data_IF_591926178947
#
_entry.id   IF_591926178947
#
_cell.length_a   1.000
_cell.length_b   1.000
_cell.length_c   1.000
_cell.angle_alpha   90.00
_cell.angle_beta   90.00
_cell.angle_gamma   90.00
#
_symmetry.space_group_name_H-M   'P 1'
#
loop_
_entity.id
_entity.type
_entity.pdbx_description
1 polymer ?
#
# COMPACT_ATOMS: atom_id res chain seq x y z
N UNK A 1 1.57 -10.75 19.05
CA UNK A 1 2.06 -10.40 20.37
C UNK A 1 3.84 -10.35 20.30
N UNK A 2 4.40 -11.51 19.85
CA UNK A 2 5.83 -11.27 19.95
C UNK A 2 6.94 -9.93 19.08
N UNK A 3 6.49 -9.84 18.05
CA UNK A 3 7.17 -8.70 17.98
C UNK A 3 6.42 -7.54 18.43
N UNK A 4 5.57 -7.38 18.66
CA UNK A 4 4.64 -5.95 19.24
C UNK A 4 5.44 -5.34 20.70
N UNK A 5 5.73 -6.72 21.28
CA UNK A 5 6.56 -6.45 22.52
C UNK A 5 8.14 -6.22 22.43
N UNK A 6 9.12 -6.68 21.03
CA UNK A 6 9.73 -6.36 20.78
C UNK A 6 9.58 -4.64 20.46
N UNK A 7 8.97 -4.13 20.46
CA UNK A 7 8.88 -2.66 19.66
C UNK A 7 8.59 -2.63 18.22
N UNK A 8 8.07 -3.43 18.22
CA UNK A 8 7.48 -3.52 16.09
C UNK A 8 6.14 -2.68 16.31
N UNK A 9 6.10 -1.83 15.78
CA UNK A 9 4.37 -0.98 15.50
C UNK A 9 3.92 -1.23 14.37
N UNK A 10 4.69 -1.15 12.88
CA UNK A 10 3.96 -1.20 11.71
C UNK A 10 3.90 -3.00 10.99
N UNK A 11 2.33 -2.79 11.41
CA UNK A 11 2.05 -4.27 10.54
C UNK A 11 1.23 -4.61 9.61
N UNK A 12 1.13 -5.19 8.34
CA UNK A 12 0.84 -4.88 7.49
C UNK A 12 -0.39 -6.39 6.88
N UNK A 13 -1.66 -6.55 6.75
CA UNK A 13 -2.73 -7.14 6.66
C UNK A 13 -3.42 -7.07 5.09
N UNK A 14 -3.73 -8.39 4.82
CA UNK A 14 -3.97 -8.14 3.19
C UNK A 14 -5.79 -8.35 3.30
N UNK A 15 -6.42 -8.90 4.61
CA UNK A 15 -8.11 -8.81 4.07
C UNK A 15 -8.61 -7.80 5.13
N UNK A 16 -9.71 -7.36 5.42
CA UNK A 16 -10.09 -5.68 5.52
C UNK A 16 -11.15 -6.75 6.97
N UNK A 17 -11.34 -8.01 7.17
CA UNK A 17 -12.38 -8.26 8.52
C UNK A 17 -11.08 -8.59 9.41
N UNK A 18 -10.12 -9.40 8.50
CA UNK A 18 -8.72 -9.79 9.35
C UNK A 18 -8.47 -8.96 10.49
N UNK A 19 -8.04 -7.87 9.42
CA UNK A 19 -7.57 -6.40 9.68
C UNK A 19 -8.68 -5.58 11.22
N UNK A 20 -9.72 -5.53 10.70
CA UNK A 20 -10.60 -4.97 11.94
C UNK A 20 -10.82 -5.77 13.32
N UNK A 21 -11.03 -7.39 12.63
CA UNK A 21 -10.96 -8.31 14.32
C UNK A 21 -9.42 -7.70 14.58
N UNK A 22 -8.58 -8.31 14.50
CA UNK A 22 -7.35 -7.43 14.73
C UNK A 22 -6.85 -6.24 15.50
N UNK A 23 -7.45 -5.19 14.78
CA UNK A 23 -7.34 -4.01 15.37
C UNK A 23 -8.03 -3.81 16.46
N UNK A 24 -9.01 -4.48 16.96
CA UNK A 24 -10.35 -4.13 18.18
C UNK A 24 -9.61 -5.25 18.87
N UNK A 25 -8.78 -6.05 18.92
CA UNK A 25 -7.90 -7.06 19.93
C UNK A 25 -6.91 -6.57 20.13
N UNK A 26 -5.92 -6.07 19.25
CA UNK A 26 -4.61 -5.55 19.66
C UNK A 26 -4.34 -4.08 20.04
N UNK A 27 -3.02 -3.67 20.83
CA UNK A 27 -2.89 -2.45 20.94
C UNK A 27 -2.91 -1.33 20.30
N UNK A 28 -3.28 -0.63 20.42
CA UNK A 28 -3.93 0.65 20.01
C UNK A 28 -2.85 1.40 18.92
N UNK A 29 -1.94 1.43 19.64
CA UNK A 29 -0.76 1.97 19.40
C UNK A 29 0.19 1.55 18.03
N UNK A 30 -0.61 0.19 17.47
CA UNK A 30 -0.33 -0.11 16.66
C UNK A 30 -0.31 1.00 15.51
N UNK A 31 0.30 0.74 14.38
CA UNK A 31 -0.24 1.36 13.11
C UNK A 31 0.02 0.60 12.04
N UNK A 32 -1.38 0.56 11.51
CA UNK A 32 -2.02 -0.90 10.45
C UNK A 32 -1.90 -0.54 9.50
N UNK A 33 -1.56 -1.41 8.50
CA UNK A 33 -1.54 -0.99 6.85
C UNK A 33 -1.95 -2.17 6.45
N UNK A 34 -2.72 -1.36 5.56
CA UNK A 34 -3.38 -2.64 4.83
C UNK A 34 -2.64 -2.56 3.25
N UNK A 35 -2.91 -3.67 2.74
CA UNK A 35 -1.46 -4.20 1.29
C UNK A 35 -2.26 -5.05 1.02
N UNK A 36 -3.29 -5.23 1.18
CA UNK A 36 -4.03 -6.63 0.14
C UNK A 36 -4.84 -5.59 -1.09
N UNK A 37 -6.16 -6.84 -2.16
CA UNK A 37 -6.72 -5.69 -3.03
C UNK A 37 -7.62 -5.39 -2.28
N UNK A 38 -7.85 -3.63 -2.34
CA UNK A 38 -8.93 -3.48 -1.86
C UNK A 38 -9.78 -3.47 -2.48
N UNK A 39 -10.84 -3.99 -2.09
CA UNK A 39 -12.86 -3.79 -2.92
C UNK A 39 -13.45 -2.66 -2.70
N UNK A 40 -13.87 -1.99 -3.49
CA UNK A 40 -14.24 -0.57 -3.50
C UNK A 40 -15.52 -0.74 -2.30
N UNK A 41 -16.16 -1.77 -2.34
CA UNK A 41 -17.19 -2.11 -1.36
C UNK A 41 -16.87 -2.20 0.03
N UNK A 42 -15.51 -2.10 0.06
CA UNK A 42 -14.52 -2.78 1.66
C UNK A 42 -14.14 -1.17 1.93
N UNK A 43 -13.73 -0.30 1.63
CA UNK A 43 -13.07 1.16 1.80
C UNK A 43 -13.80 1.61 2.59
N UNK A 44 -15.29 1.30 2.85
CA UNK A 44 -15.78 1.81 4.10
C UNK A 44 -15.86 1.50 5.04
N UNK A 45 -15.55 0.05 5.46
CA UNK A 45 -15.60 -0.56 6.43
C UNK A 45 -14.04 -0.41 6.87
N UNK A 46 -13.19 -0.09 6.09
CA UNK A 46 -11.45 0.17 6.02
C UNK A 46 -11.90 1.62 6.49
N UNK A 47 -11.88 2.72 6.66
CA UNK A 47 -12.16 4.05 6.20
C UNK A 47 -12.94 4.30 7.70
N UNK A 48 -13.68 3.27 8.27
CA UNK A 48 -14.37 3.44 9.85
C UNK A 48 -14.10 2.73 10.64
N UNK A 49 -13.86 1.56 10.83
CA UNK A 49 -13.97 0.22 11.96
C UNK A 49 -12.56 0.57 12.44
N UNK A 50 -11.61 1.23 11.55
CA UNK A 50 -10.35 0.74 12.58
C UNK A 50 -9.18 2.43 12.62
N UNK A 51 -9.41 2.58 13.97
CA UNK A 51 -8.96 3.72 14.06
C UNK A 51 -7.36 4.15 14.14
N UNK A 52 -7.23 3.13 14.25
CA UNK A 52 -5.19 3.48 13.61
C UNK A 52 -4.66 2.98 12.41
N UNK A 53 -5.51 2.94 11.99
CA UNK A 53 -5.35 2.62 10.70
C UNK A 53 -4.46 3.73 9.94
N UNK A 54 -2.96 3.31 9.90
CA UNK A 54 -1.77 4.29 9.62
C UNK A 54 -1.63 4.68 8.16
N UNK A 55 -2.03 3.21 7.24
CA UNK A 55 -1.87 3.16 5.55
C UNK A 55 -2.59 2.78 4.98
N UNK A 56 -2.76 2.78 3.86
CA UNK A 56 -3.73 1.71 2.49
C UNK A 56 -2.69 2.40 1.36
N UNK A 57 -2.12 1.05 1.48
CA UNK A 57 -0.95 1.23 0.32
C UNK A 57 -1.43 0.48 -1.51
N UNK A 58 -2.77 0.28 -1.47
CA UNK A 58 -3.44 -0.16 -2.58
C UNK A 58 -4.24 0.38 -3.49
N UNK A 59 -4.31 2.09 -3.37
CA UNK A 59 -5.63 2.11 -4.29
C UNK A 59 -4.81 2.39 -5.19
N UNK A 60 -5.53 1.93 -6.38
CA UNK A 60 -5.79 1.55 -7.58
C UNK A 60 -6.56 2.04 -8.64
N UNK A 61 -7.51 3.30 -7.77
CA UNK A 61 -8.88 4.03 -8.39
C UNK A 61 -8.88 4.56 -7.81
N UNK A 62 -9.46 6.03 -8.91
CA UNK A 62 -9.68 7.01 -7.73
C UNK A 62 -11.22 7.35 -7.26
N UNK A 63 -12.46 6.14 -7.99
CA UNK A 63 -13.20 5.58 -7.10
C UNK A 63 -13.27 5.16 -5.26
N UNK A 64 -11.92 4.57 -5.20
CA UNK A 64 -11.50 3.77 -3.86
C UNK A 64 -10.69 5.08 -3.12
N UNK A 65 -10.33 5.91 -3.70
CA UNK A 65 -9.55 6.88 -2.98
C UNK A 65 -11.10 8.08 -2.09
N UNK A 66 -11.88 8.29 -3.15
CA UNK A 66 -12.88 9.08 -2.47
C UNK A 66 -13.63 8.39 -1.65
N UNK A 67 -14.36 7.30 -1.79
CA UNK A 67 -15.30 6.47 -1.04
C UNK A 67 -14.12 6.45 0.63
N UNK A 68 -13.00 5.59 0.08
CA UNK A 68 -12.06 5.76 1.74
C UNK A 68 -12.27 7.28 2.76
N UNK A 69 -11.73 7.99 1.44
CA UNK A 69 -12.14 9.13 2.41
C UNK A 69 -13.13 10.32 3.20
N UNK A 70 -14.34 9.78 2.22
CA UNK A 70 -15.76 10.27 2.46
C UNK A 70 -15.79 9.12 4.12
N UNK A 71 -15.51 8.02 4.04
CA UNK A 71 -15.81 7.07 5.07
C UNK A 71 -15.21 7.22 6.35
N UNK A 72 -13.71 7.75 6.19
CA UNK A 72 -13.04 8.58 7.36
C UNK A 72 -13.35 9.50 7.80
N UNK A 73 -13.61 10.42 7.05
CA UNK A 73 -14.41 12.16 7.54
C UNK A 73 -15.92 11.65 8.10
N UNK A 74 -16.38 10.70 7.89
CA UNK A 74 -18.06 10.39 8.21
C UNK A 74 -17.73 9.54 9.85
N UNK A 75 -16.39 9.39 9.83
CA UNK A 75 -15.94 7.95 11.28
C UNK A 75 -15.43 9.24 11.91
N UNK A 76 -15.14 10.92 11.89
CA UNK A 76 -14.34 11.63 12.64
C UNK A 76 -13.26 11.07 12.67
N UNK A 77 -12.15 10.32 12.41
CA UNK A 77 -11.18 9.70 12.83
C UNK A 77 -9.81 10.38 12.27
N UNK A 78 -8.46 9.84 12.51
CA UNK A 78 -7.24 10.48 11.78
C UNK A 78 -6.89 9.96 10.38
N UNK A 79 -6.51 10.77 10.04
CA UNK A 79 -6.33 10.74 8.45
C UNK A 79 -5.45 9.53 7.97
N UNK A 80 -5.48 8.93 7.12
CA UNK A 80 -4.72 8.10 6.27
C UNK A 80 -3.89 8.54 5.54
N UNK A 81 -2.47 7.61 5.76
CA UNK A 81 -1.63 7.34 4.77
C UNK A 81 -1.84 6.71 3.12
N UNK A 82 -2.09 7.02 1.86
CA UNK A 82 -2.36 6.06 1.00
C UNK A 82 -1.15 6.25 0.26
N UNK A 83 -1.13 5.26 -0.33
CA UNK A 83 -0.07 5.03 -1.50
C UNK A 83 -0.87 4.41 -2.84
N UNK A 84 -0.15 4.87 -3.73
CA UNK A 84 -0.99 4.21 -5.06
C UNK A 84 -0.46 3.38 -5.78
N UNK A 85 -1.32 2.23 -5.61
CA UNK A 85 -0.50 0.62 -6.32
C UNK A 85 -0.29 0.96 -7.57
N UNK A 86 0.89 0.46 -8.43
CA UNK A 86 1.16 0.61 -9.36
C UNK A 86 1.71 -0.83 -9.74
N UNK A 87 0.61 -1.50 -11.84
CA UNK A 87 1.21 -2.63 -11.78
C UNK A 87 2.35 -2.52 -12.54
N UNK A 88 3.52 -2.60 -11.95
CA UNK A 88 4.88 -2.63 -12.94
C UNK A 88 5.16 -3.91 -13.77
N UNK A 89 4.51 -4.66 -13.32
CA UNK A 89 4.44 -6.35 -14.55
C UNK A 89 4.32 -6.03 -15.65
N UNK A 90 3.39 -5.66 -16.01
CA UNK A 90 2.45 -5.00 -16.99
C UNK A 90 1.43 -6.73 -16.70
N UNK A 91 1.45 -7.61 -15.74
CA UNK A 91 0.24 -8.95 -15.88
C UNK A 91 -0.89 -8.19 -15.95
N UNK A 92 -2.04 -8.69 -16.92
CA UNK A 92 -3.39 -8.06 -16.90
C UNK A 92 -4.20 -8.39 -15.48
N UNK A 93 -3.82 -10.12 -15.27
CA UNK A 93 -4.68 -10.32 -14.47
C UNK A 93 -3.97 -9.00 -12.74
N UNK A 94 -2.95 -8.95 -12.33
CA UNK A 94 -2.43 -7.94 -11.32
C UNK A 94 -3.34 -6.25 -11.14
N UNK A 95 -3.29 -6.19 -9.92
CA UNK A 95 -4.22 -4.42 -9.71
C UNK A 95 -3.11 -3.71 -9.62
N UNK A 96 -3.48 -2.44 -9.66
CA UNK A 96 -2.71 -1.50 -9.86
C UNK A 96 -2.86 -0.96 -11.28
N UNK A 97 -2.84 1.04 -10.49
CA UNK A 97 -2.67 2.16 -12.53
C UNK A 97 -1.43 1.35 -13.45
N UNK A 98 -2.07 1.18 -14.34
CA UNK A 98 -0.84 0.94 -15.82
C UNK A 98 -0.30 1.96 -15.74
N UNK A 99 1.20 1.57 -15.97
CA UNK A 99 1.91 2.49 -16.43
C UNK A 99 1.63 3.65 -18.17
N UNK A 100 1.12 2.38 -19.17
CA UNK A 100 0.69 3.33 -19.89
C UNK A 100 -0.69 4.30 -20.32
N UNK A 101 -1.30 4.59 -19.20
CA UNK A 101 -2.81 5.19 -18.31
C UNK A 101 -2.11 6.52 -17.35
N UNK A 102 -1.34 7.13 -17.75
CA UNK A 102 -1.31 7.96 -16.54
C UNK A 102 -2.28 8.59 -16.35
N UNK A 103 -2.97 9.33 -16.87
CA UNK A 103 -4.44 10.34 -16.60
C UNK A 103 -4.72 9.65 -16.06
N UNK A 104 -4.96 8.53 -15.34
CA UNK A 104 -5.85 7.77 -14.21
C UNK A 104 -5.10 8.36 -12.88
N UNK A 105 -3.62 8.05 -13.47
CA UNK A 105 -2.80 8.18 -11.70
C UNK A 105 -3.13 9.84 -11.63
N UNK A 106 -2.87 10.57 -12.80
CA UNK A 106 -3.24 12.38 -12.68
C UNK A 106 -4.76 12.68 -11.80
N UNK A 107 -5.50 12.17 -12.61
CA UNK A 107 -7.04 12.20 -11.50
C UNK A 107 -6.83 12.25 -10.35
N UNK A 108 -6.15 10.90 -10.15
CA UNK A 108 -6.38 10.69 -8.82
C UNK A 108 -5.05 11.76 -7.64
N UNK A 109 -3.78 11.77 -8.20
CA UNK A 109 -3.00 12.85 -7.36
C UNK A 109 -3.93 14.27 -7.39
N UNK A 110 -4.40 14.63 -8.47
CA UNK A 110 -5.09 15.57 -8.47
C UNK A 110 -6.77 15.87 -7.55
N UNK A 111 -6.96 14.70 -7.36
CA UNK A 111 -8.13 14.44 -5.92
C UNK A 111 -7.54 14.24 -5.11
N UNK A 112 -6.23 13.80 -4.45
CA UNK A 112 -5.58 13.61 -3.33
C UNK A 112 -4.90 14.65 -2.93
N UNK A 113 -4.71 16.13 -3.61
CA UNK A 113 -3.66 16.69 -3.62
C UNK A 113 -4.38 18.17 -3.44
N UNK A 114 -6.03 17.99 -3.81
CA UNK A 114 -6.65 18.99 -3.43
C UNK A 114 -7.58 19.63 -2.44
N UNK A 115 -8.13 20.64 -1.96
CA UNK A 115 -8.97 20.62 -0.86
C UNK A 115 -9.96 19.78 -0.57
N UNK A 116 -10.74 18.92 -1.89
CA UNK A 116 -11.68 18.04 -1.67
C UNK A 116 -11.38 17.06 -0.44
N UNK A 117 -10.20 16.47 -0.60
CA UNK A 117 -9.61 15.43 0.18
C UNK A 117 -8.86 16.12 1.60
N UNK A 118 -9.12 15.62 2.90
CA UNK A 118 -8.95 16.12 3.95
C UNK A 118 -8.76 14.87 5.02
N UNK A 119 -9.12 13.74 4.51
CA UNK A 119 -8.72 12.35 5.86
C UNK A 119 -7.75 11.75 4.93
N UNK A 120 -7.21 11.31 4.10
CA UNK A 120 -6.10 11.38 2.57
C UNK A 120 -4.87 11.76 3.20
N UNK A 121 -3.71 11.42 3.15
CA UNK A 121 -2.25 12.41 3.24
C UNK A 121 -1.88 11.17 1.79
N UNK A 122 -1.37 11.68 1.03
CA UNK A 122 -0.54 11.06 -0.60
C UNK A 122 0.75 10.68 0.18
N UNK A 123 1.43 9.69 0.40
CA UNK A 123 2.26 9.48 0.99
C UNK A 123 3.19 8.82 -0.36
N UNK A 124 3.03 7.70 -1.29
CA UNK A 124 4.04 7.53 -1.86
C UNK A 124 3.18 6.49 -2.85
N UNK A 125 4.24 5.77 -3.70
CA UNK A 125 3.67 4.60 -4.74
C UNK A 125 4.08 3.54 -4.36
N UNK A 126 3.10 2.53 -4.76
CA UNK A 126 2.99 0.41 -3.81
C UNK A 126 3.62 0.28 -5.30
N UNK A 127 4.62 -0.85 -5.84
CA UNK A 127 4.21 -2.17 -6.56
C UNK A 127 4.58 -3.58 -5.54
N UNK A 128 4.12 -4.15 -6.26
CA UNK A 128 3.83 -5.95 -6.20
C UNK A 128 5.40 -6.19 -6.39
N UNK A 129 5.33 -5.54 -7.87
CA UNK A 129 6.36 -6.69 -9.02
C UNK A 129 6.11 -7.83 -9.96
N UNK A 130 6.99 -8.57 -10.28
CA UNK A 130 6.51 -9.49 -10.72
C UNK A 130 7.54 -10.87 -9.95
N UNK A 131 6.92 -11.88 -10.01
CA UNK A 131 7.44 -12.68 -9.89
C UNK A 131 8.55 -13.60 -10.24
N UNK A 132 8.62 -13.49 -11.94
CA UNK A 132 10.03 -13.33 -12.22
C UNK A 132 10.93 -12.05 -11.64
N UNK A 133 11.04 -11.33 -11.83
CA UNK A 133 12.08 -9.89 -11.29
C UNK A 133 12.10 -10.26 -10.01
N UNK A 134 11.35 -10.73 -9.09
CA UNK A 134 11.37 -11.35 -7.68
C UNK A 134 12.52 -12.13 -7.21
N UNK A 135 12.82 -13.32 -8.34
CA UNK A 135 13.94 -14.21 -8.37
C UNK A 135 15.05 -14.18 -9.10
N UNK A 136 15.21 -13.43 -10.06
CA UNK A 136 16.24 -13.48 -11.16
C UNK A 136 17.23 -12.58 -10.23
N UNK A 137 18.47 -13.60 -10.36
CA UNK A 137 19.43 -12.87 -10.00
C UNK A 137 20.32 -11.68 -10.60
N UNK A 138 19.90 -10.69 -9.74
CA UNK A 138 20.52 -9.56 -10.90
C UNK A 138 20.46 -8.21 -9.44
N UNK A 139 21.15 -7.40 -10.16
CA UNK A 139 21.70 -6.00 -9.60
C UNK A 139 20.56 -5.07 -9.11
N UNK A 140 19.82 -5.20 -10.52
CA UNK A 140 18.95 -4.20 -10.47
C UNK A 140 17.39 -5.09 -11.06
N UNK A 141 16.30 -4.92 -10.56
CA UNK A 141 14.96 -5.58 -10.62
C UNK A 141 13.71 -4.43 -11.61
N UNK A 142 13.66 -4.97 -12.88
CA UNK A 142 12.80 -3.87 -13.70
C UNK A 142 11.42 -2.89 -13.23
N UNK A 143 11.07 -4.11 -12.23
CA UNK A 143 9.45 -3.18 -11.88
C UNK A 143 9.97 -2.89 -10.25
N UNK A 144 10.97 -2.10 -10.09
CA UNK A 144 11.33 -1.73 -9.10
C UNK A 144 11.73 -0.31 -9.76
N UNK A 145 12.23 -0.29 -10.63
CA UNK A 145 13.22 0.66 -11.89
C UNK A 145 12.09 1.57 -12.43
N UNK A 146 11.45 1.18 -12.79
CA UNK A 146 9.13 1.61 -13.27
C UNK A 146 8.56 2.06 -12.13
N UNK A 147 8.78 1.67 -11.39
CA UNK A 147 8.46 2.33 -9.91
C UNK A 147 9.20 3.75 -9.79
N UNK A 148 10.34 3.90 -9.72
CA UNK A 148 11.50 5.33 -9.26
C UNK A 148 11.18 5.73 -10.69
N UNK A 149 10.81 5.44 -11.62
CA UNK A 149 10.76 6.59 -12.73
C UNK A 149 9.28 7.19 -12.66
N UNK A 150 8.25 6.89 -11.98
CA UNK A 150 6.70 7.33 -11.83
C UNK A 150 6.92 8.24 -10.79
N UNK A 151 7.62 7.80 -9.63
CA UNK A 151 7.88 8.84 -8.60
C UNK A 151 8.82 9.80 -9.24
N UNK A 152 9.52 10.06 -10.06
CA UNK A 152 9.86 10.71 -10.60
C UNK A 152 9.63 11.57 -10.98
N UNK A 153 8.41 11.26 -12.25
CA UNK A 153 7.55 11.88 -12.69
C UNK A 153 6.04 12.34 -12.09
N UNK A 154 5.54 12.33 -10.99
CA UNK A 154 4.96 13.06 -10.29
C UNK A 154 5.61 13.69 -8.89
N UNK A 155 6.64 13.23 -8.83
CA UNK A 155 7.40 14.49 -7.79
C UNK A 155 7.88 15.80 -8.59
N UNK A 156 8.05 15.72 -10.17
CA UNK A 156 8.40 17.07 -10.55
C UNK A 156 7.07 17.32 -11.23
N UNK A 157 6.34 16.81 -11.28
CA UNK A 157 4.86 17.72 -11.60
C UNK A 157 4.08 18.09 -10.33
N UNK A 158 4.46 17.37 -9.13
CA UNK A 158 3.44 17.82 -8.14
C UNK A 158 4.25 18.62 -7.27
N UNK A 159 5.50 18.35 -7.37
CA UNK A 159 6.36 18.45 -6.00
C UNK A 159 6.39 18.07 -5.14
N UNK A 160 6.44 16.97 -5.18
CA UNK A 160 5.88 16.09 -3.69
C UNK A 160 7.91 15.58 -3.87
N UNK A 161 7.50 14.81 -3.04
CA UNK A 161 8.65 13.72 -2.21
C UNK A 161 8.02 12.26 -1.76
N UNK A 162 7.71 11.49 -2.91
CA UNK A 162 6.82 10.49 -2.78
C UNK A 162 8.02 8.77 -2.33
N UNK A 163 7.03 8.00 -1.00
CA UNK A 163 7.87 6.85 -0.23
C UNK A 163 7.38 6.10 -1.58
N UNK A 164 8.28 4.91 -1.54
CA UNK A 164 8.22 3.96 -2.15
C UNK A 164 8.13 2.96 -1.60
N UNK A 165 6.62 1.89 -1.23
CA UNK A 165 6.81 0.20 -1.14
C UNK A 165 7.03 -0.27 -2.08
N UNK A 166 8.21 -1.06 -1.75
CA UNK A 166 8.63 -2.08 -2.79
C UNK A 166 9.69 -3.07 -1.72
N UNK A 167 9.60 -4.18 -2.67
CA UNK A 167 10.36 -5.12 -1.94
C UNK A 167 9.83 -5.96 -0.78
N UNK A 168 9.59 -7.45 -0.93
CA UNK A 168 9.30 -8.46 -0.02
C UNK A 168 10.20 -9.40 0.22
N UNK A 169 9.79 -10.43 0.55
CA UNK A 169 10.54 -11.74 1.66
C UNK A 169 12.10 -12.17 0.58
N UNK A 170 12.07 -11.90 -0.96
CA UNK A 170 12.40 -12.64 -1.97
C UNK A 170 13.54 -11.46 -2.31
N UNK A 171 13.33 -10.50 -2.48
CA UNK A 171 13.50 -8.82 -3.24
C UNK A 171 13.93 -7.73 -2.30
N UNK A 172 13.94 -7.75 -1.08
CA UNK A 172 13.75 -6.73 -0.09
C UNK A 172 15.09 -6.15 -0.37
N UNK A 173 16.46 -6.68 -0.28
CA UNK A 173 17.14 -6.16 -0.90
C UNK A 173 18.07 -4.98 -1.69
N UNK A 174 17.42 -5.88 -3.00
CA UNK A 174 17.58 -5.15 -4.15
C UNK A 174 16.72 -3.64 -4.30
N UNK A 175 15.54 -4.27 -3.41
CA UNK A 175 14.51 -2.83 -2.97
C UNK A 175 14.82 -1.68 -2.41
N UNK A 176 15.84 -2.11 -1.38
CA UNK A 176 16.43 -1.26 -0.35
C UNK A 176 17.43 -0.16 -1.63
N UNK A 177 18.19 -0.82 -2.38
CA UNK A 177 19.69 -0.57 -3.48
C UNK A 177 18.87 0.32 -4.41
N UNK A 178 17.58 0.40 -4.93
CA UNK A 178 17.20 1.04 -5.64
C UNK A 178 15.78 1.54 -4.97
N UNK A 179 15.96 2.35 -3.74
CA UNK A 179 15.26 3.50 -3.03
C UNK A 179 14.33 2.72 -2.61
N UNK A 180 13.91 1.48 -2.01
CA UNK A 180 12.51 1.41 -1.20
C UNK A 180 12.63 2.29 0.08
N UNK A 181 11.70 2.79 0.39
CA UNK A 181 11.52 3.30 2.00
C UNK A 181 10.76 2.36 2.89
N UNK A 182 9.95 1.36 1.86
CA UNK A 182 8.82 0.54 2.72
C UNK A 182 9.09 -1.16 1.99
N UNK A 183 9.77 -1.98 3.15
CA UNK A 183 9.40 -3.65 2.64
C UNK A 183 8.73 -4.26 3.67
N UNK A 184 8.01 -4.85 2.54
CA UNK A 184 6.79 -5.84 3.29
C UNK A 184 7.20 -7.07 3.35
N UNK A 185 8.38 -7.46 4.24
CA UNK A 185 8.39 -9.06 4.52
C UNK A 185 7.84 -9.52 5.76
N UNK A 186 7.28 -11.09 5.01
CA UNK A 186 6.17 -11.83 5.87
C UNK A 186 6.91 -13.01 6.32
N UNK A 187 7.02 -14.01 5.11
CA UNK A 187 8.10 -15.09 5.11
C UNK A 187 9.23 -15.47 5.59
N UNK A 188 10.15 -14.43 5.89
CA UNK A 188 11.42 -14.12 6.46
C UNK A 188 11.28 -14.09 8.16
N UNK A 189 10.22 -13.57 8.14
CA UNK A 189 10.23 -13.42 9.53
C UNK A 189 9.10 -14.64 10.65
N UNK A 190 7.88 -15.40 9.77
CA UNK A 190 7.09 -16.24 10.59
C UNK A 190 7.32 -17.17 9.52
N UNK A 191 7.42 -17.81 8.65
CA UNK A 191 7.90 -18.97 8.18
C UNK A 191 6.45 -18.89 6.70
N UNK A 192 6.40 -19.91 6.41
CA UNK A 192 5.33 -20.24 5.18
C UNK A 192 3.98 -19.83 6.04
N UNK A 193 3.12 -19.53 4.88
CA UNK A 193 1.72 -19.44 5.76
C UNK A 193 0.90 -20.45 5.82
N UNK A 194 0.36 -21.10 7.00
CA UNK A 194 -0.24 -22.28 7.10
C UNK A 194 -1.48 -21.93 6.00
N UNK A 195 -1.79 -23.51 5.09
CA UNK A 195 -2.52 -23.46 4.42
C UNK A 195 -4.31 -23.01 4.80
N UNK A 196 -5.00 -22.03 4.06
CA UNK A 196 -6.37 -22.06 4.50
C UNK A 196 -7.02 -22.88 4.41
N UNK A 197 -7.81 -23.80 5.39
CA UNK A 197 -9.04 -24.82 5.65
C UNK A 197 -9.78 -23.97 5.08
N UNK A 198 -10.47 -24.46 3.93
CA UNK A 198 -11.27 -24.11 3.46
C UNK A 198 -12.67 -24.37 4.58
N UNK A 199 -13.41 -23.31 4.48
CA UNK A 199 -14.96 -24.03 4.89
C UNK A 199 -15.83 -23.43 3.56
#
# INVERSE_FOLDING_TARGET
MALYNHGVRHFGENYVQELIGKAKELPQDIKWHFIGGLQTGKCKDLGKDIANLYAVETIDALKKCKKLDAARKAANLPVINVYLQVNTSGEEQKSGYRLNNLEEVYETVNYLTSSDCQHLEFQGLMTIGSFAQSTLDGEVNEDFAKLVEMKEILDKKYSTDLKLSMGMSSDFTTAISQGSTSVRVGSSIFGARPPRNGH
#
